data_IF_564414126846
#
_entry.id   IF_564414126846
#
_cell.length_a   1.000
_cell.length_b   1.000
_cell.length_c   1.000
_cell.angle_alpha   90.00
_cell.angle_beta   90.00
_cell.angle_gamma   90.00
#
_symmetry.space_group_name_H-M   'P 1'
#
loop_
_entity.id
_entity.type
_entity.pdbx_description
1 polymer ?
#
# COMPACT_ATOMS: atom_id res chain seq x y z
N UNK A 1 -28.36 -37.15 -1.27
CA UNK A 1 -29.32 -35.97 -0.82
C UNK A 1 -28.20 -35.01 -0.49
N UNK A 2 -27.76 -35.61 0.54
CA UNK A 2 -26.53 -34.25 1.41
C UNK A 2 -25.02 -33.88 0.16
N UNK A 3 -24.76 -35.06 -0.99
CA UNK A 3 -23.65 -34.24 -1.28
C UNK A 3 -24.33 -33.20 -2.17
N UNK A 4 -25.31 -32.60 -2.60
CA UNK A 4 -26.19 -31.96 -3.53
C UNK A 4 -26.33 -30.59 -2.72
N UNK A 5 -26.69 -30.67 -1.33
CA UNK A 5 -26.60 -29.54 -0.03
C UNK A 5 -25.22 -29.26 0.00
N UNK A 6 -24.36 -29.91 0.31
CA UNK A 6 -23.01 -29.46 0.32
C UNK A 6 -22.27 -28.73 -1.33
N UNK A 7 -22.55 -29.26 -2.09
CA UNK A 7 -22.28 -28.01 -3.21
C UNK A 7 -22.92 -27.09 -3.16
N UNK A 8 -24.06 -26.99 -3.16
CA UNK A 8 -24.98 -25.85 -3.25
C UNK A 8 -24.50 -24.58 -2.43
N UNK A 9 -24.63 -25.29 -0.94
CA UNK A 9 -23.64 -24.38 0.03
C UNK A 9 -22.00 -24.15 -0.03
N UNK A 10 -21.30 -24.51 -0.75
CA UNK A 10 -19.85 -24.46 -1.43
C UNK A 10 -20.41 -23.21 -2.61
N UNK A 11 -20.75 -23.41 -3.31
CA UNK A 11 -20.70 -22.57 -4.32
C UNK A 11 -21.22 -21.37 -3.53
N UNK A 12 -22.66 -21.14 -2.70
CA UNK A 12 -22.89 -19.50 -2.36
C UNK A 12 -21.73 -19.24 -1.20
N UNK A 13 -21.49 -20.09 -0.88
CA UNK A 13 -20.47 -19.46 0.42
C UNK A 13 -18.90 -18.99 -0.66
N UNK A 14 -18.86 -19.13 -1.71
CA UNK A 14 -17.78 -19.11 -2.70
C UNK A 14 -18.09 -17.59 -3.10
N UNK A 15 -19.08 -17.50 -4.27
CA UNK A 15 -19.96 -16.53 -4.61
C UNK A 15 -20.20 -15.10 -3.30
N UNK A 16 -20.39 -15.64 -2.44
CA UNK A 16 -20.59 -14.63 -0.49
C UNK A 16 -19.04 -13.87 -0.52
N UNK A 17 -18.24 -14.96 -0.98
CA UNK A 17 -17.12 -14.62 0.14
C UNK A 17 -16.10 -13.59 -1.20
N UNK A 18 -16.33 -13.53 -2.89
CA UNK A 18 -16.60 -13.10 -3.78
C UNK A 18 -16.30 -11.56 -3.78
N UNK A 19 -18.31 -11.37 -2.98
CA UNK A 19 -18.50 -10.51 -3.26
C UNK A 19 -18.09 -9.92 -1.92
N UNK A 20 -17.55 -10.14 -0.77
CA UNK A 20 -17.33 -9.45 0.30
C UNK A 20 -15.90 -9.09 0.41
N UNK A 21 -15.01 -9.80 -0.36
CA UNK A 21 -13.47 -9.87 -0.32
C UNK A 21 -12.95 -9.71 -2.13
N UNK A 22 -13.70 -9.19 -2.79
CA UNK A 22 -13.48 -9.40 -4.32
C UNK A 22 -11.90 -9.51 -4.66
N UNK A 23 -11.72 -10.78 -5.55
CA UNK A 23 -10.09 -10.92 -5.84
C UNK A 23 -9.55 -10.00 -6.87
N UNK A 24 -8.44 -9.70 -6.68
CA UNK A 24 -7.94 -8.70 -7.87
C UNK A 24 -8.11 -9.23 -9.42
N UNK A 25 -8.63 -10.02 -9.67
CA UNK A 25 -9.02 -10.48 -11.27
C UNK A 25 -10.82 -10.17 -11.23
N UNK A 26 -11.53 -10.09 -10.30
CA UNK A 26 -12.61 -9.60 -10.48
C UNK A 26 -12.68 -7.86 -10.07
N UNK A 27 -11.52 -7.37 -9.48
CA UNK A 27 -11.49 -6.12 -9.13
C UNK A 27 -11.20 -5.42 -10.98
N UNK A 28 -10.51 -6.22 -11.35
CA UNK A 28 -9.59 -5.40 -12.80
C UNK A 28 -10.86 -6.12 -13.74
N UNK A 29 -11.71 -6.99 -13.43
CA UNK A 29 -12.83 -7.44 -14.69
C UNK A 29 -13.84 -6.18 -14.37
N UNK A 30 -14.10 -5.55 -13.22
CA UNK A 30 -15.02 -4.45 -13.09
C UNK A 30 -16.34 -4.80 -12.35
N UNK A 31 -16.66 -6.50 -11.57
CA UNK A 31 -17.08 -6.89 -10.84
C UNK A 31 -17.15 -6.54 -8.98
N UNK A 32 -16.87 -5.46 -8.54
CA UNK A 32 -17.11 -4.66 -7.85
C UNK A 32 -18.37 -4.00 -7.63
N UNK A 33 -19.10 -3.85 -6.38
CA UNK A 33 -20.08 -3.02 -5.84
C UNK A 33 -20.12 -1.47 -6.72
N UNK A 34 -18.96 -1.01 -6.32
CA UNK A 34 -18.88 0.11 -7.00
C UNK A 34 -19.13 -0.32 -8.60
N UNK A 35 -18.56 -0.90 -9.55
CA UNK A 35 -18.70 -1.14 -10.82
C UNK A 35 -20.24 -1.35 -11.37
N UNK A 36 -21.01 -1.81 -10.22
CA UNK A 36 -22.75 -2.57 -10.09
C UNK A 36 -23.23 -1.59 -10.13
N UNK A 37 -22.90 -0.50 -9.30
CA UNK A 37 -23.73 0.74 -8.84
C UNK A 37 -23.14 1.94 -9.33
N UNK A 38 -22.42 2.12 -10.38
CA UNK A 38 -21.42 3.43 -10.57
C UNK A 38 -22.53 4.72 -10.45
N UNK A 39 -23.75 4.54 -11.70
CA UNK A 39 -24.99 5.30 -12.09
C UNK A 39 -25.30 6.38 -10.69
N UNK A 40 -25.89 5.03 -9.55
CA UNK A 40 -26.02 5.17 -7.78
C UNK A 40 -25.21 5.64 -6.98
N UNK A 41 -24.09 5.65 -7.01
CA UNK A 41 -22.72 6.36 -5.85
C UNK A 41 -22.10 7.08 -6.46
N UNK A 42 -22.69 7.72 -7.67
CA UNK A 42 -22.10 8.86 -8.24
C UNK A 42 -20.23 8.96 -8.64
N UNK A 43 -19.68 9.78 -9.11
CA UNK A 43 -18.26 10.04 -9.52
C UNK A 43 -17.54 10.37 -7.80
N UNK A 44 -17.04 9.13 -7.46
CA UNK A 44 -15.61 9.29 -6.50
C UNK A 44 -14.89 10.64 -6.64
N UNK A 45 -14.37 10.70 -8.05
CA UNK A 45 -13.82 12.41 -8.12
C UNK A 45 -14.27 13.98 -7.84
N UNK A 46 -15.46 13.51 -7.95
CA UNK A 46 -16.08 14.50 -7.94
C UNK A 46 -17.00 14.65 -6.13
N UNK A 47 -17.11 14.02 -5.63
CA UNK A 47 -17.90 14.16 -4.52
C UNK A 47 -17.94 13.16 -3.44
N UNK A 48 -16.38 12.82 -2.78
CA UNK A 48 -15.74 11.86 -2.74
C UNK A 48 -16.67 11.52 -1.39
N UNK A 49 -16.82 12.24 -0.22
CA UNK A 49 -17.42 12.02 0.83
C UNK A 49 -18.83 11.57 0.49
N UNK A 50 -19.52 12.35 0.03
CA UNK A 50 -21.31 11.35 -0.37
C UNK A 50 -21.13 10.42 -1.03
N UNK A 51 -20.46 10.21 -1.77
CA UNK A 51 -19.91 8.78 -2.94
C UNK A 51 -19.37 7.61 -1.94
N UNK A 52 -18.97 7.87 -0.55
CA UNK A 52 -18.36 6.33 0.03
C UNK A 52 -19.40 6.49 1.36
N UNK A 53 -20.39 7.61 1.79
CA UNK A 53 -21.44 7.54 2.42
C UNK A 53 -22.61 6.93 1.66
N UNK A 54 -22.44 6.84 0.36
CA UNK A 54 -23.87 5.87 -0.44
C UNK A 54 -22.97 4.81 0.02
N UNK A 55 -21.37 4.73 -0.71
CA UNK A 55 -21.32 3.49 -1.26
C UNK A 55 -21.52 2.39 0.68
N UNK A 56 -21.55 3.14 1.47
CA UNK A 56 -21.21 2.54 2.76
C UNK A 56 -22.36 1.31 3.64
N UNK A 57 -23.61 2.73 2.57
CA UNK A 57 -24.70 2.05 2.82
C UNK A 57 -25.19 1.11 1.97
N UNK A 58 -24.85 0.80 1.08
CA UNK A 58 -24.97 -0.01 -0.11
C UNK A 58 -24.68 -1.53 0.16
N UNK A 59 -23.18 -1.11 0.61
CA UNK A 59 -22.46 -2.59 0.69
C UNK A 59 -22.81 -3.16 2.30
N UNK A 60 -23.13 -2.25 3.17
CA UNK A 60 -24.05 -2.80 4.65
C UNK A 60 -25.52 -4.00 3.96
N UNK A 61 -25.97 -3.34 3.33
CA UNK A 61 -27.59 -3.49 2.66
C UNK A 61 -27.10 -4.55 1.98
N UNK A 62 -26.14 -4.79 0.58
CA UNK A 62 -25.68 -6.35 -0.08
C UNK A 62 -25.02 -7.24 1.12
N UNK A 63 -24.48 -7.29 2.16
CA UNK A 63 -23.85 -7.72 2.41
C UNK A 63 -24.72 -8.63 3.76
N UNK A 64 -25.71 -7.95 4.29
CA UNK A 64 -26.85 -8.48 4.80
C UNK A 64 -27.64 -9.28 4.58
N UNK A 65 -27.76 -9.25 2.97
CA UNK A 65 -28.49 -10.23 2.05
C UNK A 65 -27.85 -11.43 1.86
N UNK A 66 -26.77 -11.29 2.24
CA UNK A 66 -26.14 -12.86 1.96
C UNK A 66 -27.03 -13.92 3.12
N UNK A 67 -26.72 -13.94 4.41
CA UNK A 67 -27.80 -14.30 5.03
C UNK A 67 -29.32 -14.99 4.62
N UNK A 68 -30.35 -14.08 4.56
CA UNK A 68 -31.58 -14.27 4.08
C UNK A 68 -31.09 -15.45 2.80
N UNK A 69 -30.32 -14.51 1.58
CA UNK A 69 -30.29 -15.29 0.26
C UNK A 69 -30.30 -16.65 0.43
N UNK A 70 -28.88 -16.88 1.25
CA UNK A 70 -28.83 -18.41 1.47
C UNK A 70 -29.83 -19.24 2.19
N UNK A 71 -30.52 -18.64 2.63
CA UNK A 71 -31.94 -19.73 3.34
C UNK A 71 -32.90 -19.23 1.93
N UNK A 72 -33.42 -18.53 1.46
CA UNK A 72 -34.32 -18.45 0.28
C UNK A 72 -33.51 -19.41 -0.99
N UNK A 73 -31.98 -19.33 -1.09
CA UNK A 73 -31.46 -20.38 -2.12
C UNK A 73 -32.08 -22.03 -1.72
N UNK A 74 -31.61 -22.19 -0.16
CA UNK A 74 -32.10 -23.85 0.13
C UNK A 74 -33.52 -24.02 0.43
N UNK A 75 -34.11 -23.33 0.16
CA UNK A 75 -36.13 -23.07 0.19
C UNK A 75 -36.17 -23.48 -1.15
N UNK A 76 -36.15 -23.16 -1.84
CA UNK A 76 -36.20 -22.81 -3.47
C UNK A 76 -35.63 -24.44 -4.06
N UNK A 77 -34.50 -24.62 -3.37
CA UNK A 77 -33.58 -25.72 -4.13
C UNK A 77 -33.91 -27.24 -3.22
N UNK A 78 -34.18 -26.95 -2.06
CA UNK A 78 -33.96 -28.21 -0.85
C UNK A 78 -35.06 -27.79 -0.62
N UNK A 79 -36.27 -27.73 -0.77
CA UNK A 79 -37.65 -27.80 0.03
C UNK A 79 -37.96 -28.70 1.15
N UNK A 80 -37.60 -29.93 0.91
CA UNK A 80 -37.53 -31.59 1.90
C UNK A 80 -36.60 -30.36 3.26
N UNK A 81 -35.70 -30.13 3.31
CA UNK A 81 -34.75 -29.63 4.66
C UNK A 81 -35.64 -28.63 5.45
N UNK A 82 -36.98 -27.83 4.94
CA UNK A 82 -37.62 -27.26 5.65
C UNK A 82 -38.55 -28.12 6.18
N UNK A 83 -38.88 -29.25 5.40
CA UNK A 83 -40.35 -29.50 5.65
C UNK A 83 -39.82 -30.79 6.99
N UNK A 84 -38.65 -31.47 6.84
CA UNK A 84 -37.95 -31.76 7.71
C UNK A 84 -37.72 -31.39 8.79
N UNK A 85 -37.24 -29.89 9.23
CA UNK A 85 -37.41 -28.99 10.58
C UNK A 85 -38.71 -29.20 10.87
N UNK A 86 -39.25 -28.83 10.31
CA UNK A 86 -41.10 -28.56 10.83
C UNK A 86 -41.39 -29.79 11.37
N UNK A 87 -40.89 -30.93 10.41
CA UNK A 87 -41.60 -32.37 11.25
C UNK A 87 -40.97 -33.10 12.33
N UNK A 88 -39.41 -32.61 12.45
CA UNK A 88 -38.77 -33.43 13.67
C UNK A 88 -38.36 -32.50 14.52
N UNK A 89 -38.60 -31.23 14.83
CA UNK A 89 -38.02 -30.27 15.67
C UNK A 89 -39.44 -29.40 16.34
N UNK A 90 -39.98 -28.48 15.07
CA UNK A 90 -40.88 -28.04 15.97
C UNK A 90 -41.96 -27.36 14.31
N UNK A 91 -42.89 -27.22 14.60
CA UNK A 91 -44.31 -26.83 13.37
C UNK A 91 -43.72 -25.91 12.55
N UNK A 92 -43.09 -24.91 13.33
CA UNK A 92 -42.83 -23.54 13.15
C UNK A 92 -41.03 -23.14 12.88
N UNK A 93 -40.19 -24.11 13.04
CA UNK A 93 -38.48 -24.29 12.86
C UNK A 93 -38.35 -23.26 11.43
N UNK A 94 -38.52 -23.82 10.34
CA UNK A 94 -38.64 -22.84 9.16
C UNK A 94 -38.93 -21.79 8.95
N UNK A 95 -40.27 -21.29 9.55
CA UNK A 95 -40.76 -19.63 10.22
C UNK A 95 -40.09 -19.30 11.02
N UNK A 96 -39.44 -19.40 11.80
CA UNK A 96 -38.21 -19.10 12.77
C UNK A 96 -36.88 -19.04 12.21
N UNK A 97 -36.30 -19.58 11.72
CA UNK A 97 -35.09 -19.55 10.67
C UNK A 97 -35.02 -18.52 9.87
N UNK A 98 -36.34 -18.29 9.18
CA UNK A 98 -36.42 -17.31 8.01
C UNK A 98 -36.49 -15.62 8.70
N UNK A 99 -37.24 -15.67 9.62
CA UNK A 99 -37.35 -14.46 10.98
C UNK A 99 -35.68 -14.29 10.99
N UNK A 100 -35.06 -15.18 11.98
CA UNK A 100 -34.01 -14.92 12.03
C UNK A 100 -32.49 -14.82 11.20
N UNK A 101 -32.96 -15.32 10.00
CA UNK A 101 -32.15 -14.84 8.69
C UNK A 101 -32.76 -13.54 8.12
N UNK A 102 -33.54 -12.89 8.65
CA UNK A 102 -34.01 -11.80 7.75
C UNK A 102 -33.69 -10.45 9.04
N UNK A 103 -33.69 -11.23 10.32
CA UNK A 103 -33.32 -9.77 11.52
C UNK A 103 -32.16 -8.89 11.08
N UNK A 104 -30.57 -9.43 11.02
CA UNK A 104 -29.76 -8.53 10.17
C UNK A 104 -30.13 -7.79 9.15
N UNK A 105 -30.88 -7.91 8.36
CA UNK A 105 -31.19 -7.46 6.90
C UNK A 105 -31.88 -6.33 7.18
N UNK A 106 -33.19 -6.58 8.51
CA UNK A 106 -34.41 -5.54 9.30
C UNK A 106 -33.24 -4.38 9.80
N UNK A 107 -32.18 -4.77 10.46
CA UNK A 107 -31.69 -4.18 11.55
C UNK A 107 -30.52 -3.13 10.80
N UNK A 108 -30.20 -3.56 9.80
CA UNK A 108 -29.42 -2.95 8.70
C UNK A 108 -30.01 -1.90 7.75
N UNK A 109 -31.23 -2.26 7.41
CA UNK A 109 -31.89 -1.26 6.69
C UNK A 109 -32.63 -0.15 7.68
N UNK A 110 -33.17 -0.59 9.08
CA UNK A 110 -33.43 0.37 9.81
C UNK A 110 -32.08 1.83 10.26
N UNK A 111 -31.01 1.36 10.23
CA UNK A 111 -29.96 2.06 10.12
C UNK A 111 -29.99 3.18 9.56
N UNK A 112 -29.65 1.97 8.15
CA UNK A 112 -29.53 2.86 6.50
C UNK A 112 -30.69 4.07 6.44
N UNK A 113 -31.40 3.82 7.14
CA UNK A 113 -33.06 4.28 7.08
C UNK A 113 -32.82 5.68 8.18
N UNK A 114 -32.64 5.52 9.08
CA UNK A 114 -32.00 6.25 9.97
C UNK A 114 -31.05 7.40 9.42
N UNK A 115 -29.86 7.17 8.55
CA UNK A 115 -28.88 7.57 8.32
C UNK A 115 -29.61 8.76 6.85
N UNK A 116 -30.51 7.79 6.20
CA UNK A 116 -31.02 8.96 5.18
C UNK A 116 -32.26 9.55 6.09
N UNK A 117 -33.06 9.19 6.70
CA UNK A 117 -34.30 10.58 7.08
C UNK A 117 -33.42 11.43 7.57
N UNK A 118 -32.15 11.26 8.40
CA UNK A 118 -31.61 12.44 9.16
C UNK A 118 -30.42 13.22 8.47
N UNK A 119 -30.69 13.21 6.76
CA UNK A 119 -29.72 13.93 6.29
C UNK A 119 -28.45 13.04 6.09
N UNK A 120 -27.93 11.84 6.45
CA UNK A 120 -26.80 11.55 6.53
C UNK A 120 -25.89 11.81 8.09
N UNK A 121 -26.81 13.04 8.76
CA UNK A 121 -25.76 13.38 9.70
C UNK A 121 -25.56 12.36 10.82
N UNK A 122 -26.47 11.88 11.10
CA UNK A 122 -25.91 9.94 11.88
C UNK A 122 -25.26 9.18 11.30
N UNK A 123 -24.18 9.49 9.66
CA UNK A 123 -23.64 8.39 9.49
C UNK A 123 -22.33 8.41 10.41
N UNK A 124 -21.25 7.39 10.31
CA UNK A 124 -20.12 7.61 10.87
C UNK A 124 -19.50 8.23 10.48
N UNK A 125 -19.03 8.56 9.36
CA UNK A 125 -18.30 9.73 8.29
C UNK A 125 -18.83 11.13 8.77
N UNK A 126 -20.07 11.14 8.42
CA UNK A 126 -20.77 12.57 9.15
C UNK A 126 -19.71 13.19 10.43
N UNK A 127 -20.70 11.90 11.74
CA UNK A 127 -20.28 12.33 12.63
C UNK A 127 -18.24 12.75 12.94
N UNK A 128 -18.00 11.77 12.57
CA UNK A 128 -16.34 12.28 12.43
C UNK A 128 -15.63 13.48 11.57
N UNK A 129 -16.40 13.99 10.78
CA UNK A 129 -16.37 15.49 10.09
C UNK A 129 -16.78 16.48 11.10
N UNK A 130 -17.77 16.32 12.12
CA UNK A 130 -18.40 17.07 13.10
C UNK A 130 -17.06 18.01 13.57
N UNK A 131 -15.86 16.95 13.60
CA UNK A 131 -15.12 17.27 15.05
C UNK A 131 -14.20 18.40 14.70
N UNK A 132 -14.26 18.14 12.91
CA UNK A 132 -13.53 19.27 12.70
C UNK A 132 -13.83 20.52 12.17
N UNK A 133 -15.43 20.99 12.21
CA UNK A 133 -16.02 21.86 12.29
C UNK A 133 -16.07 22.85 12.82
N UNK A 134 -15.93 24.02 12.55
CA UNK A 134 -15.97 25.30 13.41
C UNK A 134 -17.41 25.42 14.79
N UNK A 135 -18.41 24.97 13.70
CA UNK A 135 -19.42 24.91 14.45
C UNK A 135 -19.94 23.92 15.00
N UNK A 136 -20.36 23.70 16.10
CA UNK A 136 -21.20 22.14 16.79
C UNK A 136 -22.86 22.26 16.20
N UNK A 137 -22.70 22.64 14.90
CA UNK A 137 -23.93 22.66 14.10
C UNK A 137 -24.08 21.24 13.71
N UNK A 138 -25.26 20.32 14.01
CA UNK A 138 -25.36 18.75 13.50
C UNK A 138 -25.07 18.88 11.86
N UNK A 139 -25.15 20.00 11.09
CA UNK A 139 -24.83 19.85 9.57
C UNK A 139 -23.78 20.68 9.26
N UNK A 140 -22.60 20.75 10.57
CA UNK A 140 -21.74 21.88 10.18
C UNK A 140 -20.42 20.77 9.08
N UNK A 141 -20.71 19.37 9.07
CA UNK A 141 -20.03 18.65 8.25
C UNK A 141 -19.91 18.63 7.32
N UNK A 142 -21.03 19.42 6.55
CA UNK A 142 -21.45 19.45 5.40
C UNK A 142 -20.09 20.68 4.53
N UNK A 143 -19.84 21.59 5.44
CA UNK A 143 -18.90 22.43 5.24
C UNK A 143 -17.64 21.80 5.18
N UNK A 144 -16.76 20.98 5.95
CA UNK A 144 -15.83 20.51 6.07
C UNK A 144 -15.54 19.01 4.41
N UNK A 145 -17.01 18.40 5.05
CA UNK A 145 -17.22 17.80 3.37
C UNK A 145 -16.93 18.22 2.23
N UNK A 146 -17.50 19.90 1.76
CA UNK A 146 -17.18 20.39 0.37
C UNK A 146 -15.81 20.34 0.54
N UNK A 147 -14.77 20.60 1.66
CA UNK A 147 -13.73 21.11 1.29
C UNK A 147 -12.60 20.20 1.08
N UNK A 148 -12.89 18.72 1.72
CA UNK A 148 -12.30 17.60 1.26
C UNK A 148 -12.73 17.45 0.21
N UNK A 149 -14.28 17.57 -0.79
CA UNK A 149 -14.61 17.24 -1.94
C UNK A 149 -13.52 18.35 -2.99
N UNK A 150 -13.14 19.55 -2.46
CA UNK A 150 -12.70 20.16 -3.41
C UNK A 150 -11.15 19.84 -3.48
N UNK A 151 -10.68 19.42 -2.49
CA UNK A 151 -8.91 19.33 -2.35
C UNK A 151 -9.01 17.40 -3.14
N UNK A 152 -9.73 16.56 -3.06
CA UNK A 152 -9.64 14.97 -3.31
C UNK A 152 -9.57 15.46 -5.55
N UNK A 153 -10.69 16.61 -5.76
CA UNK A 153 -10.50 16.86 -7.54
C UNK A 153 -9.01 17.03 -7.90
N UNK A 154 -8.20 17.54 -6.79
CA UNK A 154 -6.86 17.70 -7.20
C UNK A 154 -5.67 16.74 -7.75
N UNK A 155 -4.80 17.25 -8.80
CA UNK A 155 -4.18 16.13 -9.34
C UNK A 155 -2.96 15.73 -8.35
N UNK A 156 -2.49 16.21 -7.80
CA UNK A 156 -1.42 15.98 -6.81
C UNK A 156 -2.02 15.33 -5.35
N UNK A 157 -2.96 14.46 -5.15
CA UNK A 157 -2.83 13.36 -4.65
C UNK A 157 -1.96 12.33 -4.40
N UNK A 158 -1.82 11.82 -3.47
CA UNK A 158 -1.59 10.06 -2.95
C UNK A 158 -2.09 9.82 -2.46
N UNK A 159 -2.09 8.15 -3.64
CA UNK A 159 -3.11 7.30 -3.66
C UNK A 159 -2.26 5.91 -3.32
N UNK A 160 -2.36 5.18 -2.08
CA UNK A 160 -1.91 3.99 -1.81
C UNK A 160 -2.28 2.98 -2.92
N UNK A 161 -0.81 2.05 -3.47
CA UNK A 161 -1.33 1.18 -4.24
C UNK A 161 -2.67 0.06 -3.90
N UNK A 162 -3.29 -0.63 -4.56
CA UNK A 162 -4.54 -1.76 -5.04
C UNK A 162 -3.82 -3.01 -3.64
N UNK A 163 -4.27 -2.11 -2.43
CA UNK A 163 -4.80 -3.18 -1.63
C UNK A 163 -6.16 -3.99 -2.05
N UNK A 164 -6.50 -4.95 -1.40
CA UNK A 164 -8.03 -5.53 -1.28
C UNK A 164 -8.72 -5.35 -0.06
N UNK A 165 -8.26 -4.78 0.90
CA UNK A 165 -8.53 -4.46 2.00
C UNK A 165 -9.02 -3.01 2.32
N UNK A 166 -8.23 -2.18 2.34
CA UNK A 166 -7.82 -0.55 1.88
C UNK A 166 -7.46 0.36 0.96
N UNK A 167 -7.63 1.14 1.18
CA UNK A 167 -7.43 2.55 0.13
C UNK A 167 -6.75 3.48 1.15
N UNK A 168 -5.70 4.05 1.19
CA UNK A 168 -4.89 5.05 1.60
C UNK A 168 -4.87 6.26 1.05
N UNK A 169 -5.83 7.22 1.25
CA UNK A 169 -5.52 8.97 0.29
C UNK A 169 -4.72 9.79 1.39
N UNK A 170 -3.82 10.58 0.71
CA UNK A 170 -3.40 11.85 1.32
C UNK A 170 -3.66 13.14 0.17
N UNK A 171 -4.17 14.23 0.53
CA UNK A 171 -4.38 15.18 0.44
C UNK A 171 -3.13 16.41 0.38
N UNK A 172 -3.46 17.33 0.79
CA UNK A 172 -2.56 18.66 1.01
C UNK A 172 -2.93 18.65 2.57
N UNK A 173 -4.27 18.48 3.23
CA UNK A 173 -4.65 18.46 4.35
C UNK A 173 -5.16 17.71 5.13
N UNK A 174 -5.66 16.26 4.28
CA UNK A 174 -6.36 15.31 4.87
C UNK A 174 -5.32 14.17 4.30
N UNK A 175 -5.51 13.45 5.30
CA UNK A 175 -5.16 11.66 5.19
C UNK A 175 -6.21 10.98 5.56
N UNK A 176 -6.66 10.38 4.65
CA UNK A 176 -8.08 9.54 4.77
C UNK A 176 -7.58 8.05 4.65
N UNK A 177 -8.17 6.63 5.26
CA UNK A 177 -8.39 5.80 5.41
C UNK A 177 -9.54 4.83 4.83
N UNK A 178 -9.84 4.44 3.59
CA UNK A 178 -10.84 4.08 2.92
C UNK A 178 -11.14 2.26 2.87
N UNK A 179 -11.63 2.06 4.21
CA UNK A 179 -11.93 0.62 3.85
C UNK A 179 -13.45 0.56 3.33
N UNK A 180 -14.08 -0.99 3.48
CA UNK A 180 -15.10 -1.24 2.96
C UNK A 180 -16.23 -0.63 3.50
N UNK A 181 -15.84 -0.24 4.60
CA UNK A 181 -17.70 -0.49 5.74
C UNK A 181 -17.19 1.40 6.44
N UNK A 182 -16.10 1.52 5.96
CA UNK A 182 -15.75 3.03 7.43
C UNK A 182 -14.86 3.28 6.59
N UNK A 183 -14.73 4.92 6.23
CA UNK A 183 -13.96 5.89 5.97
C UNK A 183 -13.30 6.97 7.47
N UNK A 184 -11.89 6.42 7.62
CA UNK A 184 -11.09 6.93 8.64
C UNK A 184 -10.32 8.18 8.23
N UNK A 185 -10.77 9.24 8.61
CA UNK A 185 -9.98 10.26 8.30
C UNK A 185 -9.32 11.43 9.67
N UNK A 186 -8.35 11.80 8.92
CA UNK A 186 -7.45 13.16 9.85
C UNK A 186 -7.14 14.40 9.04
N UNK A 187 -6.86 15.37 10.23
CA UNK A 187 -6.34 16.83 9.06
C UNK A 187 -4.73 16.72 9.68
N UNK A 188 -4.22 16.32 8.62
CA UNK A 188 -2.99 16.39 8.04
C UNK A 188 -2.05 17.17 9.17
N UNK A 189 -2.27 18.73 9.94
CA UNK A 189 -1.80 19.33 11.04
C UNK A 189 -1.87 18.97 12.28
N UNK A 190 -3.24 18.20 12.37
CA UNK A 190 -3.29 17.32 13.47
C UNK A 190 -2.81 15.91 14.03
N UNK A 191 -2.06 15.52 12.74
CA UNK A 191 -1.81 13.82 12.59
C UNK A 191 -0.48 14.11 13.09
N UNK A 192 -0.13 12.93 14.19
CA UNK A 192 0.83 12.69 14.31
C UNK A 192 1.21 11.17 14.27
N UNK A 193 2.54 10.76 13.05
CA UNK A 193 2.77 9.33 12.34
C UNK A 193 3.92 9.27 13.17
N UNK A 194 3.57 7.42 13.72
CA UNK A 194 4.57 7.30 13.76
C UNK A 194 4.91 5.65 13.88
N UNK A 195 6.16 5.38 12.96
CA UNK A 195 6.45 3.91 12.52
C UNK A 195 6.63 2.39 13.43
N UNK A 196 5.43 2.25 13.14
CA UNK A 196 5.51 0.98 14.13
C UNK A 196 6.40 -0.16 14.08
N UNK A 197 6.09 -0.54 12.50
CA UNK A 197 6.66 -1.92 12.27
C UNK A 197 7.31 -2.28 10.63
N UNK A 198 8.07 -2.87 10.29
CA UNK A 198 8.35 -3.59 8.92
C UNK A 198 7.97 -4.47 8.78
N UNK A 199 7.68 -4.92 7.78
CA UNK A 199 7.47 -6.56 7.29
C UNK A 199 8.57 -6.31 5.86
N UNK A 200 8.51 -7.52 5.69
CA UNK A 200 9.67 -7.47 4.46
C UNK A 200 8.59 -8.72 3.68
N UNK A 201 7.93 -8.36 2.60
CA UNK A 201 7.06 -9.36 1.70
C UNK A 201 7.53 -9.86 0.23
N UNK A 202 7.97 -10.83 0.74
CA UNK A 202 8.33 -11.80 -0.83
C UNK A 202 7.33 -11.18 -1.73
N UNK A 203 7.39 -10.80 -3.04
CA UNK A 203 6.50 -10.94 -3.80
C UNK A 203 5.93 -12.01 -4.91
N UNK A 204 4.77 -12.36 -4.88
CA UNK A 204 4.42 -13.09 -6.08
C UNK A 204 5.28 -13.34 -7.03
N UNK A 205 6.09 -14.87 -7.30
CA UNK A 205 6.95 -15.12 -8.03
C UNK A 205 6.52 -15.50 -9.21
N UNK A 206 5.34 -14.24 -9.74
CA UNK A 206 5.24 -14.09 -11.39
C UNK A 206 5.18 -12.54 -11.74
N UNK A 207 5.35 -11.78 -10.87
CA UNK A 207 5.88 -10.53 -11.05
C UNK A 207 6.66 -9.75 -10.19
N UNK A 208 8.03 -9.87 -10.78
CA UNK A 208 9.53 -9.21 -10.29
C UNK A 208 9.49 -9.84 -8.66
N UNK A 209 10.70 -10.18 -8.35
CA UNK A 209 11.00 -10.96 -7.39
C UNK A 209 12.06 -9.85 -6.43
N UNK A 210 11.43 -8.16 -6.27
CA UNK A 210 11.98 -7.33 -5.79
C UNK A 210 11.17 -7.29 -3.99
N UNK A 211 11.94 -7.73 -3.16
CA UNK A 211 11.34 -8.06 -1.71
C UNK A 211 11.21 -6.45 -1.81
N UNK A 212 9.76 -6.10 -1.43
CA UNK A 212 8.98 -4.73 -1.06
C UNK A 212 8.72 -4.95 0.09
N UNK A 213 9.28 -3.86 1.24
CA UNK A 213 9.16 -3.73 2.82
C UNK A 213 7.67 -2.82 2.72
N UNK A 214 7.33 -3.36 3.53
CA UNK A 214 6.12 -2.89 4.26
C UNK A 214 5.97 -2.32 5.37
N UNK A 215 5.72 -0.92 5.60
CA UNK A 215 6.15 -0.38 6.79
C UNK A 215 4.70 -0.12 7.26
N UNK A 216 4.06 -0.57 8.18
CA UNK A 216 3.28 -0.48 9.46
C UNK A 216 2.93 0.61 10.23
N UNK A 217 2.51 2.15 9.56
CA UNK A 217 1.87 3.56 10.35
C UNK A 217 1.43 3.35 11.11
N UNK A 218 1.60 3.95 12.59
CA UNK A 218 0.34 4.23 13.17
C UNK A 218 0.18 5.79 13.14
N UNK A 219 -1.22 6.05 13.08
CA UNK A 219 -2.04 7.69 12.99
C UNK A 219 -2.73 7.90 14.37
N UNK A 220 -1.82 8.49 14.37
CA UNK A 220 -2.90 9.48 15.86
C UNK A 220 -3.23 10.71 15.12
N UNK A 221 -3.93 11.18 16.45
CA UNK A 221 -4.81 12.43 16.54
C UNK A 221 -4.33 13.00 17.77
N UNK A 222 -3.86 14.81 17.62
CA UNK A 222 -3.50 15.56 18.52
C UNK A 222 -5.14 16.17 19.16
N UNK A 223 -6.12 16.48 18.41
CA UNK A 223 -7.40 16.39 18.62
C UNK A 223 -7.99 15.43 19.31
N UNK A 224 -8.86 15.63 20.58
CA UNK A 224 -9.52 14.62 21.06
C UNK A 224 -11.13 14.11 20.27
N UNK A 225 -11.39 13.02 21.01
CA UNK A 225 -12.33 12.19 19.58
C UNK A 225 -12.53 11.92 18.30
N UNK A 226 -11.12 11.53 17.65
CA UNK A 226 -10.54 11.45 16.64
C UNK A 226 -9.93 9.67 17.23
N UNK A 227 -10.64 8.60 16.65
CA UNK A 227 -9.93 7.61 16.50
C UNK A 227 -8.77 7.29 15.94
N UNK A 228 -7.25 6.79 16.53
CA UNK A 228 -5.97 6.58 16.15
C UNK A 228 -6.56 5.18 14.71
N UNK A 229 -5.78 4.88 14.10
CA UNK A 229 -5.55 3.92 13.06
C UNK A 229 -4.39 3.85 12.46
N UNK A 230 -3.99 2.43 12.10
CA UNK A 230 -2.70 1.91 11.22
C UNK A 230 -3.15 2.28 9.87
N UNK A 231 -1.62 2.11 8.98
CA UNK A 231 -1.45 2.31 7.91
C UNK A 231 -0.75 1.55 7.18
N UNK A 232 -0.72 0.63 6.40
CA UNK A 232 0.71 -0.14 5.70
C UNK A 232 0.73 0.68 4.35
N UNK A 233 2.21 0.85 4.03
CA UNK A 233 2.60 1.24 2.36
C UNK A 233 3.70 0.60 2.31
N UNK A 234 4.27 0.64 0.93
CA UNK A 234 5.42 0.38 0.61
C UNK A 234 6.56 1.27 1.12
N UNK A 235 8.06 0.63 0.81
CA UNK A 235 9.08 1.92 1.31
C UNK A 235 9.00 3.02 -0.10
N UNK A 236 8.01 2.38 -1.05
CA UNK A 236 7.95 3.75 -2.45
C UNK A 236 6.90 4.56 -1.69
N UNK A 237 6.03 3.94 -1.66
CA UNK A 237 4.67 4.72 -0.95
C UNK A 237 5.22 5.79 -0.01
N UNK A 238 5.90 4.99 0.83
CA UNK A 238 6.14 6.28 2.17
C UNK A 238 6.96 7.39 1.67
N UNK A 239 7.64 7.32 0.91
CA UNK A 239 8.57 8.36 0.07
C UNK A 239 7.57 9.15 -0.08
N UNK A 240 6.66 8.89 -0.95
CA UNK A 240 5.06 10.20 -1.08
C UNK A 240 4.57 10.92 -0.72
N UNK A 241 4.35 9.32 0.15
CA UNK A 241 3.41 10.13 1.93
C UNK A 241 3.94 11.33 2.94
N UNK A 242 5.23 10.89 3.00
CA UNK A 242 6.60 11.99 3.53
C UNK A 242 6.28 13.33 2.96
N UNK A 243 6.49 13.04 1.63
CA UNK A 243 6.25 14.29 0.65
C UNK A 243 4.82 15.15 1.04
N UNK A 244 3.51 14.42 1.69
CA UNK A 244 2.22 15.12 2.03
C UNK A 244 2.57 15.61 3.85
N UNK A 245 2.88 14.97 4.61
CA UNK A 245 3.35 15.04 5.05
C UNK A 245 3.59 16.34 5.85
N UNK A 246 2.68 16.84 6.60
CA UNK A 246 3.22 18.41 7.31
C UNK A 246 3.88 18.18 8.68
N UNK A 247 3.91 17.07 9.58
CA UNK A 247 4.25 16.60 10.53
C UNK A 247 5.85 15.84 9.89
N UNK A 248 7.16 15.50 10.98
CA UNK A 248 8.27 14.70 10.60
C UNK A 248 7.53 13.23 10.98
N UNK A 249 7.58 12.45 10.12
CA UNK A 249 7.06 10.98 10.95
C UNK A 249 8.22 10.07 11.87
N UNK A 250 7.47 10.13 13.02
CA UNK A 250 8.55 9.91 14.05
C UNK A 250 8.75 8.36 13.91
N UNK A 251 9.96 7.67 13.78
CA UNK A 251 10.56 6.55 13.68
C UNK A 251 10.95 5.91 15.32
N UNK A 252 9.67 6.08 16.48
CA UNK A 252 10.04 5.86 17.25
C UNK A 252 10.97 4.37 17.70
N UNK A 253 10.95 3.27 16.68
CA UNK A 253 11.76 1.92 17.30
C UNK A 253 12.57 1.65 16.15
N UNK A 254 13.36 3.15 15.58
CA UNK A 254 14.42 3.09 14.89
C UNK A 254 14.47 2.56 13.53
N UNK A 255 13.54 1.91 13.39
CA UNK A 255 13.49 0.64 11.97
C UNK A 255 13.66 1.55 10.58
N UNK A 256 15.08 0.35 10.48
CA UNK A 256 15.56 0.97 9.03
C UNK A 256 14.55 0.92 7.65
N UNK A 257 14.29 1.74 6.98
CA UNK A 257 13.49 1.84 6.35
C UNK A 257 14.42 1.57 5.07
N UNK A 258 14.17 0.34 4.28
CA UNK A 258 15.17 -0.12 3.17
C UNK A 258 15.03 1.23 1.56
N UNK A 259 15.51 1.90 1.61
CA UNK A 259 15.25 2.73 0.78
C UNK A 259 16.03 2.42 -0.78
N UNK A 260 15.57 2.60 -1.93
CA UNK A 260 16.00 1.90 -3.49
C UNK A 260 16.41 0.45 -3.36
N UNK A 261 16.43 -0.19 -4.74
CA UNK A 261 17.57 -0.98 -4.42
C UNK A 261 18.85 -0.73 -5.26
N UNK A 262 18.99 0.58 -5.12
CA UNK A 262 20.07 1.26 -5.87
C UNK A 262 20.64 1.72 -4.25
N UNK A 263 19.86 2.39 -3.79
CA UNK A 263 20.83 2.78 -2.27
C UNK A 263 20.93 1.52 -1.51
N UNK A 264 20.38 0.43 -1.29
CA UNK A 264 20.48 -0.56 -0.49
C UNK A 264 21.86 -1.39 -1.13
N UNK A 265 22.21 -1.32 -2.51
CA UNK A 265 23.17 -1.66 -3.45
C UNK A 265 24.17 -1.05 -2.85
N UNK A 266 23.96 0.90 -3.03
CA UNK A 266 25.28 1.73 -3.22
C UNK A 266 25.93 1.14 -1.32
N UNK A 267 24.90 0.96 -0.46
CA UNK A 267 25.45 1.12 1.46
C UNK A 267 26.48 -0.25 1.13
N UNK A 268 26.14 -1.26 0.73
CA UNK A 268 26.87 -2.88 0.31
C UNK A 268 27.88 -2.23 -0.46
N UNK A 269 27.96 -1.93 -1.53
CA UNK A 269 28.87 -1.61 -2.45
C UNK A 269 29.97 -0.70 -1.45
N UNK A 270 29.38 0.59 -0.86
CA UNK A 270 30.64 1.28 -0.12
C UNK A 270 31.15 0.56 1.21
N UNK A 271 30.13 -0.68 1.48
CA UNK A 271 30.67 -1.04 2.52
C UNK A 271 31.87 -2.38 2.32
N UNK A 272 31.67 -3.24 0.85
CA UNK A 272 33.02 -4.23 0.32
C UNK A 272 33.70 -3.29 -0.08
N UNK A 273 34.32 -1.68 -0.36
CA UNK A 273 34.97 -1.24 -0.64
C UNK A 273 35.82 -0.94 0.39
N UNK A 274 35.35 -0.41 1.22
CA UNK A 274 35.69 -0.33 2.71
C UNK A 274 37.02 -1.33 3.03
N UNK A 275 36.41 -2.60 2.89
CA UNK A 275 37.48 -3.74 3.04
C UNK A 275 38.76 -4.10 1.82
N UNK A 276 38.62 -3.44 0.91
CA UNK A 276 39.71 -3.64 -0.13
C UNK A 276 40.83 -2.36 0.32
N UNK A 277 42.15 -2.56 0.06
CA UNK A 277 43.46 -1.89 0.23
C UNK A 277 43.31 -0.42 0.00
N UNK A 278 43.51 0.10 0.33
CA UNK A 278 43.56 1.72 0.16
C UNK A 278 44.53 1.88 -0.75
N UNK A 279 44.07 2.52 -2.28
CA UNK A 279 45.12 2.94 -3.14
C UNK A 279 45.94 4.47 -2.51
N UNK A 280 47.16 4.33 -2.65
CA UNK A 280 48.20 5.58 -2.81
C UNK A 280 47.70 6.72 -2.78
N UNK A 281 47.27 7.75 -2.13
CA UNK A 281 47.32 9.29 -3.02
C UNK A 281 47.92 9.83 -3.86
N UNK A 282 47.39 10.54 -4.31
CA UNK A 282 48.19 10.59 -5.72
C UNK A 282 49.40 11.99 -5.45
N UNK A 283 50.04 12.87 -6.28
CA UNK A 283 50.64 13.42 -5.79
C UNK A 283 50.17 14.82 -5.70
N UNK A 284 48.92 14.99 -6.56
CA UNK A 284 48.51 16.06 -6.76
C UNK A 284 47.09 16.45 -6.44
N UNK A 285 46.73 17.65 -5.54
CA UNK A 285 45.73 17.79 -5.32
C UNK A 285 44.09 17.10 -6.40
N UNK A 286 43.52 16.22 -5.11
CA UNK A 286 41.90 16.00 -5.71
C UNK A 286 41.25 17.01 -5.85
N UNK A 287 41.30 16.68 -7.77
CA UNK A 287 39.76 17.16 -7.71
C UNK A 287 38.50 16.50 -7.17
N UNK A 288 37.50 17.93 -8.11
CA UNK A 288 35.71 17.50 -7.77
C UNK A 288 35.30 16.13 -8.39
N UNK A 289 34.63 15.45 -7.70
CA UNK A 289 34.05 14.12 -8.31
C UNK A 289 33.63 14.69 -10.13
N UNK A 290 33.94 14.14 -11.03
CA UNK A 290 33.11 14.34 -12.12
C UNK A 290 31.56 14.16 -12.21
N UNK A 291 31.02 13.63 -11.73
CA UNK A 291 29.59 13.11 -11.40
C UNK A 291 28.87 14.00 -10.62
N UNK A 292 29.13 14.14 -9.36
CA UNK A 292 28.88 15.02 -8.70
C UNK A 292 28.76 16.66 -8.43
N UNK A 293 30.18 16.96 -8.61
CA UNK A 293 30.88 18.28 -8.54
C UNK A 293 30.77 18.35 -7.22
N UNK A 294 30.45 17.88 -6.10
CA UNK A 294 30.58 18.02 -4.85
C UNK A 294 31.80 17.90 -3.72
N UNK A 295 32.11 16.56 -3.95
CA UNK A 295 33.06 15.85 -3.61
C UNK A 295 33.77 15.80 -4.11
N UNK A 296 35.49 15.79 -3.13
CA UNK A 296 36.75 15.22 -3.93
C UNK A 296 36.75 14.06 -4.66
N UNK A 297 36.93 13.35 -5.50
CA UNK A 297 37.72 12.37 -6.03
C UNK A 297 38.23 11.60 -4.89
N UNK A 298 37.50 10.20 -4.48
CA UNK A 298 38.17 9.35 -3.09
C UNK A 298 38.59 7.90 -3.64
N UNK A 299 38.10 7.37 -4.86
CA UNK A 299 38.19 5.88 -5.44
C UNK A 299 39.35 6.00 -6.95
N UNK A 300 40.09 4.94 -6.48
CA UNK A 300 41.21 4.55 -7.27
C UNK A 300 40.83 3.37 -7.99
N UNK A 301 40.75 2.64 -9.19
CA UNK A 301 40.59 1.49 -10.19
C UNK A 301 41.93 1.19 -10.34
N UNK A 302 42.13 -0.55 -9.48
CA UNK A 302 43.27 -0.77 -9.82
C UNK A 302 43.06 -2.52 -9.84
N UNK A 303 43.75 -2.98 -10.61
CA UNK A 303 43.31 -4.20 -11.20
C UNK A 303 43.82 -5.19 -9.80
N UNK A 304 43.18 -5.69 -9.11
CA UNK A 304 43.25 -6.62 -8.28
C UNK A 304 42.38 -8.06 -8.30
N UNK A 305 41.59 -8.19 -8.84
CA UNK A 305 41.03 -9.65 -9.03
C UNK A 305 42.40 -10.14 -9.96
N UNK A 306 42.64 -11.75 -9.61
CA UNK A 306 43.79 -12.62 -10.14
C UNK A 306 42.80 -13.10 -11.29
N UNK A 307 43.11 -13.05 -12.01
CA UNK A 307 42.46 -13.78 -13.37
C UNK A 307 43.04 -15.15 -13.69
N UNK A 308 42.46 -16.16 -12.87
CA UNK A 308 42.58 -17.78 -13.31
C UNK A 308 41.60 -17.76 -14.56
N UNK A 309 41.73 -17.60 -16.07
CA UNK A 309 41.28 -18.70 -16.81
C UNK A 309 40.54 -18.42 -17.59
N UNK A 310 40.06 -17.05 -18.01
CA UNK A 310 38.97 -16.13 -19.26
C UNK A 310 39.79 -15.35 -19.56
N UNK A 311 39.50 -15.36 -21.16
CA UNK A 311 39.64 -14.09 -21.65
C UNK A 311 38.47 -12.74 -21.77
N UNK A 312 37.51 -13.16 -20.66
CA UNK A 312 36.86 -11.72 -20.71
C UNK A 312 37.09 -11.32 -19.42
N UNK A 313 37.93 -11.28 -18.74
CA UNK A 313 38.75 -10.37 -17.77
C UNK A 313 38.50 -9.08 -17.36
N UNK A 314 38.69 -8.48 -16.42
CA UNK A 314 39.38 -7.52 -15.81
C UNK A 314 40.33 -6.64 -16.37
N UNK A 315 40.04 -5.25 -17.40
CA UNK A 315 41.14 -5.00 -17.85
C UNK A 315 41.87 -3.80 -16.55
N UNK A 316 43.59 -3.37 -17.09
CA UNK A 316 44.16 -2.66 -16.24
C UNK A 316 43.64 -1.29 -16.19
N UNK A 317 43.23 -0.54 -15.62
CA UNK A 317 42.66 0.91 -15.84
C UNK A 317 43.67 2.54 -15.61
N UNK A 318 43.97 2.90 -16.51
CA UNK A 318 45.33 3.92 -15.90
C UNK A 318 45.10 5.63 -16.24
N UNK A 319 42.87 5.52 -15.56
CA UNK A 319 42.84 6.45 -15.33
C UNK A 319 43.20 7.33 -14.12
N UNK A 320 43.22 8.58 -13.93
CA UNK A 320 43.67 9.42 -12.01
C UNK A 320 42.11 9.20 -12.21
N UNK A 321 42.24 8.95 -10.24
CA UNK A 321 41.22 9.59 -10.14
C UNK A 321 39.73 10.75 -10.27
N UNK A 322 38.93 10.67 -10.71
CA UNK A 322 38.04 11.58 -10.81
C UNK A 322 36.68 11.41 -10.49
N UNK A 323 36.42 10.71 -9.84
CA UNK A 323 34.99 9.63 -8.83
C UNK A 323 35.16 9.62 -7.48
N UNK A 324 33.68 9.66 -6.83
CA UNK A 324 33.69 9.51 -5.21
C UNK A 324 33.03 7.91 -5.20
N UNK A 325 33.34 7.52 -4.57
CA UNK A 325 32.22 6.20 -4.10
C UNK A 325 31.26 6.15 -4.73
N UNK A 326 30.34 6.90 -4.31
CA UNK A 326 28.71 7.36 -4.53
C UNK A 326 28.17 6.84 -6.04
N UNK A 327 29.57 8.15 -6.82
CA UNK A 327 28.77 8.74 -8.26
C UNK A 327 29.55 7.29 -8.83
N UNK A 328 30.80 6.51 -8.57
CA UNK A 328 30.99 5.56 -9.00
C UNK A 328 30.43 3.87 -8.48
N UNK A 329 29.76 4.23 -8.10
CA UNK A 329 28.35 2.64 -7.35
C UNK A 329 27.33 3.25 -8.11
N UNK A 330 26.50 4.14 -8.03
CA UNK A 330 25.58 4.18 -9.08
C UNK A 330 25.73 4.03 -10.32
N UNK A 331 27.02 4.76 -11.02
CA UNK A 331 27.56 4.42 -12.19
C UNK A 331 27.48 2.78 -12.26
N UNK A 332 27.93 2.17 -11.94
CA UNK A 332 28.34 0.48 -11.54
C UNK A 332 26.91 0.04 -11.98
N UNK A 333 26.17 0.21 -10.97
CA UNK A 333 24.52 -0.24 -10.62
C UNK A 333 23.56 0.25 -12.08
N UNK A 334 24.05 0.99 -12.40
CA UNK A 334 23.39 1.51 -14.04
C UNK A 334 23.80 0.82 -15.11
N UNK A 335 24.69 0.03 -14.63
CA UNK A 335 25.33 -0.94 -15.90
C UNK A 335 25.01 -2.81 -15.80
N UNK A 336 24.05 -2.89 -14.71
CA UNK A 336 24.07 -3.94 -14.45
C UNK A 336 22.60 -4.76 -15.41
N UNK A 337 22.23 -6.06 -14.75
CA UNK A 337 21.22 -6.48 -15.52
C UNK A 337 19.96 -6.24 -14.33
N UNK A 338 18.94 -5.17 -14.77
CA UNK A 338 18.14 -5.00 -13.89
C UNK A 338 17.05 -5.94 -13.45
N UNK A 339 16.79 -6.60 -14.09
CA UNK A 339 15.81 -8.07 -13.70
C UNK A 339 16.63 -9.30 -13.04
N UNK A 340 18.03 -9.53 -12.66
CA UNK A 340 18.90 -9.77 -11.60
C UNK A 340 19.56 -9.40 -10.87
N UNK A 341 18.92 -8.77 -9.44
CA UNK A 341 19.63 -7.87 -8.64
C UNK A 341 20.68 -8.69 -7.80
N UNK A 342 20.23 -9.88 -7.94
CA UNK A 342 21.24 -10.93 -7.03
C UNK A 342 22.46 -11.08 -7.49
N UNK A 343 23.21 -10.85 -8.35
CA UNK A 343 24.29 -10.88 -9.15
C UNK A 343 24.77 -9.57 -9.61
N UNK A 344 24.53 -8.42 -8.96
CA UNK A 344 25.44 -7.04 -9.27
C UNK A 344 26.86 -7.04 -8.37
N UNK A 345 26.77 -7.65 -7.37
CA UNK A 345 27.98 -7.73 -6.47
C UNK A 345 29.13 -8.21 -7.22
N UNK A 346 29.04 -9.70 -7.73
CA UNK A 346 29.80 -10.52 -8.39
C UNK A 346 29.77 -10.11 -10.21
N UNK A 347 29.21 -9.05 -10.36
CA UNK A 347 29.39 -8.36 -11.88
C UNK A 347 30.42 -7.71 -12.40
N UNK A 348 30.31 -7.12 -13.58
CA UNK A 348 31.26 -5.86 -13.85
C UNK A 348 30.62 -4.61 -14.50
N UNK A 349 31.85 -4.02 -14.71
CA UNK A 349 31.28 -2.70 -15.01
C UNK A 349 32.34 -1.98 -15.89
N UNK A 350 32.50 -1.32 -17.13
CA UNK A 350 33.16 -0.63 -17.70
C UNK A 350 33.52 0.68 -16.95
N UNK A 351 34.35 1.03 -16.92
CA UNK A 351 35.14 2.67 -16.26
C UNK A 351 34.06 4.05 -17.11
N UNK A 352 33.93 4.40 -16.24
CA UNK A 352 33.09 5.35 -16.95
C UNK A 352 33.97 6.43 -18.09
N UNK A 353 35.21 6.67 -17.56
CA UNK A 353 36.12 7.36 -18.26
C UNK A 353 36.55 6.50 -19.56
N UNK A 354 37.23 5.43 -19.09
CA UNK A 354 38.20 5.07 -20.56
C UNK A 354 37.70 3.43 -20.77
N UNK A 355 36.42 2.87 -20.26
CA UNK A 355 35.33 1.93 -20.18
C UNK A 355 36.07 0.48 -20.23
N UNK A 356 37.39 0.12 -19.70
CA UNK A 356 38.00 -0.46 -19.15
C UNK A 356 37.40 -1.42 -17.95
N UNK A 357 36.97 -2.71 -18.47
CA UNK A 357 36.29 -3.59 -17.44
C UNK A 357 36.56 -3.47 -16.31
N UNK A 358 35.91 -3.90 -15.20
CA UNK A 358 36.56 -3.69 -13.41
C UNK A 358 35.07 -4.33 -13.02
N UNK A 359 35.79 -4.77 -11.80
CA UNK A 359 34.94 -5.84 -11.09
C UNK A 359 35.32 -4.76 -9.13
N UNK A 360 34.10 -5.40 -8.56
CA UNK A 360 34.00 -4.94 -7.30
C UNK A 360 35.48 -4.68 -5.90
N UNK A 361 36.01 -6.08 -7.11
CA UNK A 361 37.51 -6.18 -6.27
C UNK A 361 38.68 -4.66 -6.55
N UNK A 362 38.52 -4.38 -7.60
CA UNK A 362 39.09 -3.86 -8.61
C UNK A 362 39.30 -1.96 -7.79
N UNK A 363 38.00 -1.90 -7.28
CA UNK A 363 37.83 -0.11 -6.59
C UNK A 363 38.79 -0.13 -5.15
N UNK A 364 39.24 0.70 -5.42
CA UNK A 364 40.33 1.21 -3.94
C UNK A 364 40.09 2.67 -3.38
N UNK A 365 39.23 2.91 -2.04
CA UNK A 365 39.55 3.99 -1.57
C UNK A 365 40.62 4.80 -1.10
N UNK A 366 41.24 6.38 -1.98
CA UNK A 366 42.38 6.55 -1.91
C UNK A 366 42.02 7.19 -0.43
N UNK A 367 43.15 6.95 0.41
CA UNK A 367 43.20 7.25 2.03
C UNK A 367 44.02 8.89 1.98
#
# INVERSE_FOLDING_TARGET
>A
MISGVLMISLIYWMCGLMVVFPPCAAVAAGFTIEGLLDQWLGSESITFIQYHMRRTAVTCILHSMLLPGYVVTLMMTKPWIFDFLDVHYHSQASTLLLLASLLPSAVVGWIVSNWWSSGWHKHPLATSLVVYAPNNSPDAWKSVAADINTEYRRVDKFISGVSSVYRVVATDNWLMKVTTYRVQLIHLRDAVLSLEGSHITQGPVRATPTPAQQLTINVMSVREGVPAFCIRLSSVEFGELELKAVNPIVNARQIVIQQSLSDLFLETFTKTIRLNPTATPPSSERQLCFGCMQTPANVSLERRCNATGSSTGCQECRCRPMWCVSCLGKWFASRQDQHHPESWLASRAPCPTCRSTFCLLDVSLIA
#
